data_IF_666557005214
#
_entry.id   IF_666557005214
#
_cell.length_a   1.000
_cell.length_b   1.000
_cell.length_c   1.000
_cell.angle_alpha   90.00
_cell.angle_beta   90.00
_cell.angle_gamma   90.00
#
_symmetry.space_group_name_H-M   'P 1'
#
loop_
_entity.id
_entity.type
_entity.pdbx_description
1 polymer ?
#
# COMPACT_ATOMS: atom_id res chain seq x y z
N UNK A 1 -1.47 -16.93 -8.78
CA UNK A 1 -1.04 -15.91 -8.15
C UNK A 1 -2.41 -15.52 -8.15
N UNK A 2 -3.04 -15.10 -6.82
CA UNK A 2 -4.31 -14.96 -6.06
C UNK A 2 -4.31 -13.61 -6.78
N UNK A 3 -4.77 -12.86 -7.04
CA UNK A 3 -4.77 -11.58 -7.58
C UNK A 3 -6.10 -11.06 -6.35
N UNK A 4 -5.69 -10.46 -5.34
CA UNK A 4 -6.71 -9.93 -4.33
C UNK A 4 -7.06 -8.83 -4.79
N UNK A 5 -8.71 -8.83 -5.54
CA UNK A 5 -8.68 -7.30 -5.44
C UNK A 5 -9.28 -6.24 -4.25
N UNK A 6 -8.18 -5.64 -4.14
CA UNK A 6 -8.05 -5.04 -2.96
C UNK A 6 -9.01 -3.39 -2.95
N UNK A 7 -9.79 -3.44 -3.50
CA UNK A 7 -11.40 -2.51 -3.33
C UNK A 7 -11.42 -1.99 -1.76
N UNK A 8 -10.75 -2.65 -0.86
CA UNK A 8 -10.73 -1.98 0.49
C UNK A 8 -9.31 -2.75 0.82
N UNK A 9 -8.77 -2.00 2.10
CA UNK A 9 -7.83 -2.90 2.92
C UNK A 9 -7.39 -2.05 4.82
N UNK A 10 -7.45 -2.98 5.29
CA UNK A 10 -7.21 -2.96 6.33
C UNK A 10 -6.43 -2.46 7.14
N UNK A 11 -6.64 -1.58 7.90
CA UNK A 11 -5.24 -1.07 9.03
C UNK A 11 -4.16 -2.14 9.47
N UNK A 12 -2.74 -1.86 9.30
CA UNK A 12 -2.15 -2.51 10.20
C UNK A 12 -1.64 -3.54 9.54
N UNK A 13 -1.24 -3.80 7.68
CA UNK A 13 -0.77 -4.96 6.98
C UNK A 13 0.16 -4.60 6.67
N UNK A 14 1.07 -4.77 6.45
CA UNK A 14 2.80 -4.97 6.19
C UNK A 14 3.27 -5.05 4.93
N UNK A 15 3.70 -4.26 4.03
CA UNK A 15 4.29 -4.70 2.74
C UNK A 15 5.85 -4.31 2.31
N UNK A 16 6.45 -5.37 1.60
CA UNK A 16 7.48 -4.70 1.15
C UNK A 16 6.91 -4.28 -0.52
N UNK A 17 7.26 -2.89 -0.92
CA UNK A 17 7.35 -1.87 -1.64
C UNK A 17 8.73 -2.84 -2.65
N UNK A 18 8.31 -2.33 -4.05
CA UNK A 18 8.92 -3.04 -4.95
C UNK A 18 10.42 -2.14 -5.08
N UNK A 19 10.65 -1.07 -4.29
CA UNK A 19 11.95 -0.21 -3.54
C UNK A 19 12.63 -0.50 -2.70
N UNK A 20 11.58 -1.59 -2.43
CA UNK A 20 12.45 -2.50 -0.85
C UNK A 20 12.38 -1.72 0.50
N UNK A 21 10.53 -0.40 0.00
CA UNK A 21 10.74 -0.11 1.31
C UNK A 21 9.62 -0.86 2.37
N UNK A 22 9.68 -0.68 3.52
CA UNK A 22 8.58 -1.56 4.92
C UNK A 22 7.22 -0.58 4.86
N UNK A 23 6.20 -0.93 4.34
CA UNK A 23 5.09 -0.37 4.97
C UNK A 23 4.22 -0.83 5.52
N UNK A 24 3.35 0.00 6.31
CA UNK A 24 2.41 -0.11 7.09
C UNK A 24 0.37 0.61 6.55
N UNK A 25 -0.44 -0.30 5.81
CA UNK A 25 -1.70 0.35 6.13
C UNK A 25 -2.18 0.72 6.51
N UNK A 26 -2.97 2.14 6.04
CA UNK A 26 -3.99 2.90 7.46
C UNK A 26 -5.15 2.05 7.11
N UNK A 27 -5.44 1.52 6.26
CA UNK A 27 -7.22 1.51 6.32
C UNK A 27 -7.69 2.38 5.17
N UNK A 28 -7.12 3.43 4.47
CA UNK A 28 -7.34 4.46 3.89
C UNK A 28 -7.47 3.96 2.23
N UNK A 29 -8.60 4.01 1.39
CA UNK A 29 -8.19 3.85 -0.12
C UNK A 29 -8.94 4.66 -1.01
N UNK A 30 -8.34 4.97 -2.45
CA UNK A 30 -9.00 5.61 -2.69
C UNK A 30 -8.85 4.77 -4.58
N UNK A 31 -10.27 4.93 -4.66
CA UNK A 31 -10.19 4.84 -6.66
C UNK A 31 -9.61 5.69 -7.45
N UNK A 32 -8.78 5.47 -8.36
CA UNK A 32 -8.49 6.44 -9.32
C UNK A 32 -8.80 6.26 -10.58
N UNK A 33 -10.13 7.06 -10.94
CA UNK A 33 -11.08 6.82 -11.88
C UNK A 33 -10.38 6.15 -13.11
N UNK A 34 -9.48 7.72 -13.32
CA UNK A 34 -8.83 7.81 -15.42
C UNK A 34 -7.83 6.29 -15.53
N UNK A 35 -7.41 5.34 -14.33
CA UNK A 35 -6.87 4.16 -14.84
C UNK A 35 -7.40 2.97 -14.07
N UNK A 36 -8.19 3.04 -12.99
CA UNK A 36 -9.10 2.22 -12.82
C UNK A 36 -8.32 1.37 -11.58
N UNK A 37 -7.90 1.71 -10.72
CA UNK A 37 -6.91 1.29 -10.01
C UNK A 37 -7.12 1.52 -8.57
N UNK A 38 -7.03 1.02 -7.69
CA UNK A 38 -7.35 1.62 -6.00
C UNK A 38 -5.85 1.57 -5.72
N UNK A 39 -5.75 2.76 -5.14
CA UNK A 39 -4.38 2.94 -4.96
C UNK A 39 -4.51 2.99 -2.51
N UNK A 40 -3.64 2.62 -2.16
CA UNK A 40 -3.98 2.44 -0.40
C UNK A 40 -2.98 3.16 0.44
N UNK A 41 -3.56 4.57 1.55
CA UNK A 41 -2.60 5.16 2.36
C UNK A 41 -1.88 4.42 3.29
N UNK A 42 -0.13 4.57 2.67
CA UNK A 42 0.61 3.49 3.62
C UNK A 42 1.27 4.57 4.19
N UNK A 43 2.19 3.91 5.40
CA UNK A 43 3.14 4.52 6.47
C UNK A 43 4.31 4.15 6.04
N UNK A 44 5.47 4.53 5.98
CA UNK A 44 6.90 4.06 5.83
C UNK A 44 6.83 3.74 7.51
N UNK A 45 7.38 2.21 7.70
CA UNK A 45 7.38 1.95 9.12
C UNK A 45 8.74 1.79 9.66
N UNK A 46 10.17 1.64 8.20
CA UNK A 46 11.26 1.28 8.29
C UNK A 46 11.99 1.95 7.02
N UNK A 47 13.15 2.78 7.77
CA UNK A 47 14.24 3.29 7.10
C UNK A 47 14.48 5.16 6.93
N UNK A 48 14.62 5.12 5.83
CA UNK A 48 14.65 6.69 5.45
C UNK A 48 13.16 7.35 5.11
N UNK A 49 12.51 8.38 5.86
CA UNK A 49 11.35 8.52 6.04
C UNK A 49 10.06 7.74 6.64
N UNK A 50 11.23 6.84 7.00
CA UNK A 50 9.30 6.45 8.44
C UNK A 50 8.99 7.11 8.90
N UNK A 51 7.71 7.11 8.89
CA UNK A 51 6.57 8.21 9.45
C UNK A 51 5.88 8.80 8.38
N UNK A 52 6.48 8.99 7.35
CA UNK A 52 6.11 9.64 6.05
C UNK A 52 4.91 9.17 5.64
N UNK A 53 3.68 9.49 4.78
CA UNK A 53 2.78 9.13 4.68
C UNK A 53 2.47 9.06 2.53
N UNK A 54 2.41 8.59 1.77
CA UNK A 54 1.88 8.58 0.78
C UNK A 54 0.67 7.38 0.51
N UNK A 55 0.04 7.93 -0.83
CA UNK A 55 -0.89 6.83 -1.75
C UNK A 55 0.14 5.95 -2.40
N UNK A 56 -0.24 4.48 -2.25
CA UNK A 56 0.93 3.60 -3.05
C UNK A 56 -0.32 2.58 -3.46
N UNK A 57 -0.17 2.07 -4.75
CA UNK A 57 -0.75 0.90 -5.43
C UNK A 57 -0.11 -0.71 -5.04
N UNK A 58 -1.29 -1.47 -4.32
CA UNK A 58 -0.32 -2.37 -3.47
C UNK A 58 -0.50 -3.92 -4.25
N UNK A 59 -1.04 -3.81 -5.29
CA UNK A 59 -1.46 -4.66 -6.45
C UNK A 59 -0.57 -5.73 -6.88
N UNK A 60 1.05 -5.31 -6.37
CA UNK A 60 2.61 -5.61 -6.96
C UNK A 60 3.16 -5.82 -5.77
N UNK A 61 3.19 -5.22 -4.91
CA UNK A 61 3.87 -5.03 -3.72
C UNK A 61 3.45 -6.67 -2.70
N UNK A 62 4.39 -6.75 -2.27
CA UNK A 62 4.58 -8.81 -1.60
C UNK A 62 4.43 -7.94 0.26
N UNK A 63 3.08 -8.62 0.25
CA UNK A 63 2.60 -8.66 1.88
C UNK A 63 3.69 -9.66 3.01
N UNK A 64 4.33 -8.65 3.51
CA UNK A 64 5.03 -9.89 5.22
C UNK A 64 4.44 -9.66 6.25
#
# INVERSE_FOLDING_TARGET
MAYVDMSTVESGLRFKTRSGLIVETTGVTRHIDTTQVNVHEVVIVEGDGQGDKYLHNLDVAEQI
#
